data_IF_746265096369
#
_entry.id   IF_746265096369
#
_cell.length_a   1.000
_cell.length_b   1.000
_cell.length_c   1.000
_cell.angle_alpha   90.00
_cell.angle_beta   90.00
_cell.angle_gamma   90.00
#
_symmetry.space_group_name_H-M   'P 1'
#
loop_
_entity.id
_entity.type
_entity.pdbx_description
1 polymer ?
#
# COMPACT_ATOMS: atom_id res chain seq x y z
N UNK A 1 -18.01 -14.80 43.29
CA UNK A 1 -17.73 -15.20 41.60
C UNK A 1 -16.43 -14.38 41.05
N UNK A 2 -15.04 -15.24 41.11
CA UNK A 2 -14.40 -14.66 40.66
C UNK A 2 -14.13 -15.13 39.09
N UNK A 3 -14.60 -14.11 38.24
CA UNK A 3 -14.29 -13.96 37.16
C UNK A 3 -12.77 -13.60 36.82
N UNK A 4 -12.00 -15.02 35.81
CA UNK A 4 -10.56 -14.90 36.53
C UNK A 4 -10.01 -13.92 35.59
N UNK A 5 -9.50 -12.61 35.99
CA UNK A 5 -9.01 -11.87 35.42
C UNK A 5 -7.73 -12.04 34.48
N UNK A 6 -7.31 -13.37 34.17
CA UNK A 6 -6.55 -14.37 32.91
C UNK A 6 -7.14 -14.61 31.96
N UNK A 7 -8.78 -14.50 32.11
CA UNK A 7 -9.13 -15.54 30.95
C UNK A 7 -9.91 -14.51 30.08
N UNK A 8 -10.28 -12.90 31.02
CA UNK A 8 -10.56 -11.60 30.61
C UNK A 8 -9.07 -11.06 29.60
N UNK A 9 -8.07 -10.95 30.13
CA UNK A 9 -6.91 -10.97 29.77
C UNK A 9 -6.60 -11.81 28.37
N UNK A 10 -6.87 -13.16 28.10
CA UNK A 10 -6.74 -14.13 27.22
C UNK A 10 -7.67 -13.60 26.05
N UNK A 11 -8.69 -13.54 26.51
CA UNK A 11 -10.02 -13.29 25.52
C UNK A 11 -9.26 -11.90 24.49
N UNK A 12 -9.51 -10.96 25.45
CA UNK A 12 -9.28 -9.37 24.65
C UNK A 12 -8.04 -8.75 23.94
N UNK A 13 -6.82 -10.11 24.24
CA UNK A 13 -5.62 -10.26 23.26
C UNK A 13 -6.19 -11.10 22.32
N UNK A 14 -6.90 -12.11 22.39
CA UNK A 14 -7.60 -12.76 21.02
C UNK A 14 -8.13 -12.03 20.14
N UNK A 15 -9.01 -11.45 20.84
CA UNK A 15 -10.08 -10.15 19.88
C UNK A 15 -9.18 -9.69 18.82
N UNK A 16 -7.77 -8.99 19.97
CA UNK A 16 -7.22 -7.74 19.06
C UNK A 16 -6.31 -8.51 17.87
N UNK A 17 -6.19 -9.85 18.39
CA UNK A 17 -5.28 -10.54 17.52
C UNK A 17 -5.91 -10.91 15.95
N UNK A 18 -7.19 -10.95 16.39
CA UNK A 18 -8.44 -11.68 14.93
C UNK A 18 -8.76 -9.99 14.24
N UNK A 19 -8.57 -9.23 15.48
CA UNK A 19 -9.37 -7.92 14.24
C UNK A 19 -7.84 -7.41 13.72
N UNK A 20 -6.89 -7.36 14.18
CA UNK A 20 -5.42 -6.99 13.61
C UNK A 20 -4.89 -8.10 12.41
N UNK A 21 -5.22 -9.52 12.09
CA UNK A 21 -5.10 -10.44 11.03
C UNK A 21 -6.65 -9.92 10.03
N UNK A 22 -7.57 -8.97 10.87
CA UNK A 22 -8.74 -8.72 9.29
C UNK A 22 -8.40 -8.03 8.71
N UNK A 23 -7.15 -7.46 9.13
CA UNK A 23 -7.11 -5.67 8.39
C UNK A 23 -5.70 -5.57 7.86
N UNK A 24 -4.50 -6.75 8.12
CA UNK A 24 -3.07 -6.73 7.68
C UNK A 24 -2.92 -7.76 6.65
N UNK A 25 -2.11 -7.99 6.12
CA UNK A 25 -1.95 -9.09 5.40
C UNK A 25 -0.62 -9.49 5.49
N UNK A 26 -0.59 -10.57 5.48
CA UNK A 26 0.39 -11.74 6.75
C UNK A 26 1.62 -11.95 5.88
N UNK A 27 1.66 -11.51 5.00
CA UNK A 27 3.57 -11.64 4.17
C UNK A 27 3.97 -10.45 4.35
N UNK A 28 3.33 -8.99 4.07
CA UNK A 28 4.20 -7.50 4.46
C UNK A 28 3.62 -7.14 5.74
N UNK A 29 2.96 -7.15 6.06
CA UNK A 29 2.27 -6.43 7.41
C UNK A 29 1.98 -5.40 6.84
N UNK A 30 1.64 -4.90 5.91
CA UNK A 30 0.97 -3.39 5.65
C UNK A 30 -0.33 -4.02 5.86
N UNK A 31 -1.25 -2.68 5.55
CA UNK A 31 -3.10 -2.93 5.46
C UNK A 31 -3.12 -4.10 4.51
N UNK A 32 -4.59 -4.47 4.36
CA UNK A 32 -5.11 -5.19 3.50
C UNK A 32 -5.72 -4.45 2.24
N UNK A 33 -6.21 -5.01 1.85
CA UNK A 33 -7.46 -4.43 0.53
C UNK A 33 -8.65 -4.29 1.97
N UNK A 34 -9.00 -5.01 2.29
CA UNK A 34 -10.44 -4.59 3.29
C UNK A 34 -9.84 -3.23 3.81
N UNK A 35 -9.32 -3.05 4.70
CA UNK A 35 -8.68 -2.05 6.19
C UNK A 35 -8.38 -0.57 4.31
N UNK A 36 -8.23 -0.55 3.51
CA UNK A 36 -7.80 0.29 2.85
C UNK A 36 -9.29 0.63 2.15
N UNK A 37 -10.35 -0.31 1.86
CA UNK A 37 -11.35 0.06 1.45
C UNK A 37 -12.33 0.92 2.27
N UNK A 38 -12.29 0.32 3.82
CA UNK A 38 -13.16 1.18 4.87
C UNK A 38 -12.53 2.53 4.94
N UNK A 39 -11.19 2.46 4.89
CA UNK A 39 -10.55 3.80 5.01
C UNK A 39 -10.99 5.12 4.06
N UNK A 40 -10.79 4.55 2.91
CA UNK A 40 -11.11 5.39 1.99
C UNK A 40 -12.91 5.64 1.82
N UNK A 41 -14.12 4.78 2.27
CA UNK A 41 -15.05 5.11 2.69
C UNK A 41 -14.79 6.05 3.81
N UNK A 42 -14.42 5.74 4.91
CA UNK A 42 -14.09 6.48 6.04
C UNK A 42 -14.23 8.07 5.90
N UNK A 43 -12.96 8.59 4.98
CA UNK A 43 -12.36 9.43 4.09
C UNK A 43 -13.39 10.25 3.41
N UNK A 44 -14.09 9.77 2.55
CA UNK A 44 -15.05 10.45 1.60
C UNK A 44 -16.17 11.10 1.98
N UNK A 45 -16.20 12.23 1.82
CA UNK A 45 -16.66 13.41 2.41
C UNK A 45 -16.23 13.75 3.34
N UNK A 46 -15.02 13.47 4.18
CA UNK A 46 -14.76 14.15 5.55
C UNK A 46 -14.41 15.69 5.37
N UNK A 47 -13.44 15.61 6.17
CA UNK A 47 -12.63 17.01 6.24
C UNK A 47 -11.19 17.59 5.81
N UNK A 48 -10.78 16.71 5.49
CA UNK A 48 -9.07 15.73 5.37
C UNK A 48 -8.67 16.06 3.76
N UNK A 49 -9.37 16.65 2.97
CA UNK A 49 -9.26 17.04 1.43
C UNK A 49 -8.43 18.39 1.63
N UNK A 50 -7.08 17.88 -0.16
CA UNK A 50 -6.95 17.29 -0.83
C UNK A 50 -7.03 15.64 -0.30
N UNK A 51 -7.47 14.89 -0.85
CA UNK A 51 -7.18 12.95 -0.96
C UNK A 51 -6.65 12.70 -1.89
N UNK A 52 -5.50 12.08 -1.68
CA UNK A 52 -4.50 11.81 -3.06
C UNK A 52 -4.68 9.99 -2.93
N UNK A 53 -4.69 9.38 -3.79
CA UNK A 53 -4.56 7.77 -4.13
C UNK A 53 -3.43 7.98 -4.95
N UNK A 54 -2.73 6.52 -4.63
CA UNK A 54 -1.48 6.03 -5.60
C UNK A 54 -1.92 4.55 -5.65
N UNK A 55 -1.86 4.23 -6.79
CA UNK A 55 -2.19 2.63 -7.35
C UNK A 55 -0.29 2.17 -7.60
N UNK A 56 0.20 1.45 -6.74
CA UNK A 56 1.33 0.65 -6.95
C UNK A 56 1.63 -0.63 -7.62
N UNK A 57 1.99 -1.39 -8.35
CA UNK A 57 2.34 -2.52 -9.04
C UNK A 57 3.71 -2.87 -9.51
N UNK A 58 4.17 -3.81 -8.52
CA UNK A 58 5.39 -4.71 -8.54
C UNK A 58 6.01 -5.59 -9.44
N UNK A 59 6.46 -4.23 -11.22
CA UNK A 59 6.72 -5.67 -12.17
C UNK A 59 7.98 -6.26 -11.93
N UNK A 60 7.77 -7.25 -13.03
CA UNK A 60 8.75 -8.79 -13.27
C UNK A 60 8.42 -9.55 -12.04
N UNK A 61 7.78 -9.76 -11.11
CA UNK A 61 7.02 -10.49 -10.03
C UNK A 61 6.96 -11.64 -10.29
N UNK A 62 5.78 -12.15 -10.92
CA UNK A 62 5.77 -13.22 -12.60
C UNK A 62 6.86 -13.94 -12.56
N UNK A 63 7.81 -13.14 -13.28
CA UNK A 63 9.27 -13.58 -14.02
C UNK A 63 10.55 -13.86 -12.74
N UNK A 64 9.98 -13.19 -11.50
CA UNK A 64 10.88 -13.85 -10.75
C UNK A 64 10.57 -14.76 -9.87
N UNK A 65 9.20 -15.22 -9.69
CA UNK A 65 8.52 -16.69 -9.46
C UNK A 65 8.74 -17.47 -10.11
N UNK A 66 8.71 -17.36 -11.43
CA UNK A 66 8.82 -18.54 -12.43
C UNK A 66 10.58 -18.83 -12.47
N UNK A 67 11.15 -18.00 -12.37
CA UNK A 67 12.79 -18.35 -12.45
C UNK A 67 13.73 -18.57 -11.81
N UNK A 68 13.24 -18.17 -10.44
CA UNK A 68 13.53 -18.17 -8.92
C UNK A 68 13.02 -18.31 -7.76
N UNK A 69 11.92 -18.85 -7.84
CA UNK A 69 11.06 -19.64 -7.06
C UNK A 69 10.10 -18.47 -6.23
N UNK A 70 8.79 -19.12 -5.39
CA UNK A 70 7.82 -18.60 -4.95
C UNK A 70 8.72 -17.64 -3.45
N UNK A 71 9.49 -18.15 -2.93
CA UNK A 71 10.22 -17.20 -1.59
C UNK A 71 11.17 -16.37 -2.16
N UNK A 72 11.35 -16.15 -3.31
CA UNK A 72 12.26 -14.80 -3.50
C UNK A 72 11.27 -13.84 -3.63
N UNK A 73 10.03 -14.24 -4.58
CA UNK A 73 9.02 -13.20 -5.06
C UNK A 73 8.38 -12.52 -3.21
N UNK A 74 8.54 -13.36 -2.73
CA UNK A 74 7.57 -13.14 -1.26
C UNK A 74 9.04 -11.89 -0.56
N UNK A 75 10.19 -12.12 -0.67
CA UNK A 75 10.74 -11.39 -0.39
C UNK A 75 11.07 -10.01 -1.14
N UNK A 76 10.77 -9.48 -2.25
CA UNK A 76 10.38 -8.93 -3.07
C UNK A 76 9.33 -7.86 -2.84
N UNK A 77 8.70 -8.38 -2.59
CA UNK A 77 7.08 -8.32 -1.71
C UNK A 77 6.96 -7.58 -0.47
N UNK A 78 8.28 -8.09 0.44
CA UNK A 78 8.29 -7.73 2.03
C UNK A 78 9.11 -6.60 1.58
N UNK A 79 10.39 -6.70 0.99
CA UNK A 79 11.31 -5.64 0.65
C UNK A 79 10.69 -3.73 0.40
N UNK A 80 9.77 -4.21 -0.86
CA UNK A 80 8.89 -3.55 -1.56
C UNK A 80 8.07 -2.71 -0.53
N UNK A 81 7.07 -3.11 0.13
CA UNK A 81 6.69 -3.31 1.41
C UNK A 81 7.18 -2.43 2.46
N UNK A 82 8.23 -2.52 2.92
CA UNK A 82 8.93 -2.07 3.66
C UNK A 82 9.72 -0.54 3.05
N UNK A 83 10.41 -0.71 1.48
CA UNK A 83 10.23 0.56 1.17
C UNK A 83 9.88 1.82 1.26
N UNK A 84 8.39 1.36 0.77
CA UNK A 84 6.94 2.11 0.59
C UNK A 84 6.40 2.74 2.27
N UNK A 85 6.71 1.92 2.73
CA UNK A 85 6.22 2.27 4.51
C UNK A 85 7.58 2.91 5.06
N UNK A 86 8.32 3.02 5.24
CA UNK A 86 9.46 3.71 5.56
C UNK A 86 9.22 5.49 4.88
N UNK A 87 9.02 5.53 3.83
CA UNK A 87 8.64 6.79 2.95
C UNK A 87 7.56 7.90 3.59
N UNK A 88 6.70 6.95 3.86
CA UNK A 88 5.13 7.82 4.06
C UNK A 88 5.06 8.15 5.80
N UNK A 89 4.31 8.91 6.23
CA UNK A 89 4.15 9.75 7.33
C UNK A 89 3.00 8.62 7.87
N UNK A 90 3.16 8.54 9.58
CA UNK A 90 2.03 7.63 10.33
C UNK A 90 0.66 7.98 10.06
N UNK A 91 0.12 9.34 9.36
CA UNK A 91 -1.31 9.64 8.91
C UNK A 91 -1.49 8.71 7.60
N UNK A 92 -0.47 8.52 6.70
CA UNK A 92 -0.65 7.93 5.49
C UNK A 92 -1.16 6.56 5.27
N UNK A 93 -1.76 5.88 4.66
CA UNK A 93 -2.53 4.70 4.70
C UNK A 93 -1.93 3.82 3.75
N UNK A 94 -1.22 2.92 3.58
CA UNK A 94 -0.58 1.88 2.86
C UNK A 94 -0.88 0.19 3.03
N UNK A 95 -1.07 -0.08 1.92
CA UNK A 95 -1.98 -1.45 2.11
C UNK A 95 -1.05 -1.92 1.06
N UNK A 96 -1.54 -3.37 1.08
CA UNK A 96 -1.02 -4.37 -0.11
C UNK A 96 -2.53 -4.90 -0.50
N UNK A 97 -3.41 -4.56 -1.73
CA UNK A 97 -4.33 -5.29 -2.35
C UNK A 97 -4.44 -5.81 -3.17
N UNK A 98 -3.13 -6.55 -3.50
CA UNK A 98 -3.58 -7.72 -4.44
C UNK A 98 -2.34 -8.57 -4.58
N UNK A 99 -1.93 -9.33 -5.29
CA UNK A 99 -0.60 -9.81 -5.52
C UNK A 99 1.05 -8.99 -5.75
N UNK A 100 0.70 -8.02 -6.22
CA UNK A 100 1.52 -7.85 -6.63
C UNK A 100 1.43 -5.90 -6.70
N UNK A 101 0.12 -5.71 -6.36
CA UNK A 101 -0.67 -4.31 -6.09
C UNK A 101 -0.64 -3.70 -4.86
N UNK A 102 -0.11 -2.87 -4.66
CA UNK A 102 -0.04 -1.72 -3.35
C UNK A 102 -1.31 -0.67 -3.50
N UNK A 103 -1.68 -0.25 -2.84
CA UNK A 103 -2.36 0.97 -2.43
C UNK A 103 -2.01 1.81 -1.40
N UNK A 104 -1.93 3.26 -1.67
CA UNK A 104 -1.56 4.52 -0.43
C UNK A 104 -2.86 5.61 -0.92
N UNK A 105 -3.02 5.75 0.26
CA UNK A 105 -3.93 6.92 0.58
C UNK A 105 -3.81 7.58 1.22
N UNK A 106 -3.37 9.22 0.89
CA UNK A 106 -2.53 10.33 1.28
C UNK A 106 -3.74 11.80 1.82
N UNK A 107 -4.20 11.65 2.69
CA UNK A 107 -5.13 12.57 3.90
C UNK A 107 -4.54 13.76 3.34
N UNK A 108 -5.20 15.14 3.29
CA UNK A 108 -4.61 16.69 3.50
C UNK A 108 -3.48 16.71 1.70
N UNK A 109 -3.08 15.74 1.46
CA UNK A 109 -2.54 15.91 0.11
C UNK A 109 -2.82 15.76 -1.37
N UNK A 110 -2.40 17.12 -1.55
CA UNK A 110 -2.70 17.95 -3.41
C UNK A 110 -2.22 16.72 -4.52
N UNK A 111 -2.44 17.10 -5.51
CA UNK A 111 -1.63 16.42 -6.45
C UNK A 111 -0.04 16.49 -6.59
N UNK A 112 0.37 17.90 -6.00
CA UNK A 112 1.83 18.34 -5.94
C UNK A 112 2.62 17.42 -4.97
N UNK A 113 2.49 17.45 -3.75
CA UNK A 113 3.01 16.71 -3.17
C UNK A 113 3.01 15.08 -3.40
N UNK A 114 2.06 14.71 -3.81
CA UNK A 114 1.49 13.29 -4.62
C UNK A 114 2.53 13.27 -5.42
N UNK A 115 2.82 13.73 -6.57
CA UNK A 115 3.49 13.76 -7.62
C UNK A 115 5.46 13.83 -7.18
N UNK A 116 5.78 14.97 -5.83
CA UNK A 116 6.82 14.39 -5.37
C UNK A 116 7.03 12.89 -4.26
N UNK A 117 5.86 12.80 -4.08
CA UNK A 117 5.96 11.43 -3.31
C UNK A 117 6.16 9.97 -4.55
N UNK A 118 5.71 10.21 -5.54
CA UNK A 118 5.63 9.24 -6.34
C UNK A 118 7.04 9.42 -6.77
N UNK A 119 7.77 10.40 -7.01
CA UNK A 119 9.09 10.54 -7.53
C UNK A 119 10.12 9.49 -6.49
N UNK A 120 9.73 10.55 -5.12
CA UNK A 120 10.75 9.74 -4.29
C UNK A 120 10.47 7.85 -3.81
N UNK A 121 9.62 7.31 -3.73
CA UNK A 121 9.63 6.08 -3.80
C UNK A 121 10.43 5.76 -5.53
N UNK A 122 10.01 6.26 -6.46
CA UNK A 122 11.05 5.28 -7.78
C UNK A 122 12.47 5.70 -7.32
N UNK A 123 12.80 6.60 -7.08
CA UNK A 123 14.35 7.06 -6.01
C UNK A 123 14.33 6.08 -5.22
N UNK A 124 14.10 5.62 -4.31
CA UNK A 124 14.16 4.60 -3.27
C UNK A 124 14.45 3.64 -4.12
N UNK A 125 13.22 2.96 -4.95
CA UNK A 125 13.27 1.78 -5.60
C UNK A 125 14.72 1.66 -6.28
N UNK A 126 15.43 2.83 -7.08
CA UNK A 126 16.35 2.89 -7.85
C UNK A 126 17.74 3.01 -6.84
N UNK A 127 17.56 3.75 -5.89
CA UNK A 127 18.90 3.61 -4.58
C UNK A 127 18.57 1.78 -4.41
N UNK A 128 17.52 1.31 -3.74
CA UNK A 128 17.44 0.21 -3.37
C UNK A 128 18.64 -0.94 -4.30
N UNK A 129 18.33 -0.78 -5.80
CA UNK A 129 19.00 -1.50 -7.06
C UNK A 129 20.41 -1.08 -6.97
N UNK A 130 20.80 0.41 -6.51
CA UNK A 130 22.14 -0.01 -6.76
C UNK A 130 23.23 0.08 -6.07
N UNK A 131 22.40 -0.53 -4.58
CA UNK A 131 23.04 -0.97 -3.08
C UNK A 131 22.93 -2.60 -2.91
N UNK A 132 22.11 -3.05 -3.50
CA UNK A 132 22.04 -4.77 -3.60
C UNK A 132 22.28 -5.74 -4.85
N UNK A 133 22.89 -6.81 -4.79
CA UNK A 133 22.89 -7.16 -6.27
C UNK A 133 21.41 -8.69 -6.28
N UNK A 134 20.75 -7.76 -6.99
CA UNK A 134 19.46 -8.76 -7.38
C UNK A 134 19.57 -9.34 -8.95
N UNK A 135 18.56 -10.35 -9.03
CA UNK A 135 18.61 -11.36 -10.68
C UNK A 135 17.73 -10.20 -11.25
N UNK A 136 16.84 -9.86 -10.45
CA UNK A 136 16.18 -9.22 -11.49
C UNK A 136 16.11 -7.85 -10.48
N UNK A 137 16.24 -6.08 -11.06
CA UNK A 137 15.75 -5.59 -10.55
C UNK A 137 14.47 -5.12 -9.94
N UNK A 138 14.46 -4.45 -8.62
CA UNK A 138 13.09 -3.80 -8.31
C UNK A 138 12.41 -2.78 -9.22
N UNK A 139 11.33 -3.05 -9.84
CA UNK A 139 10.89 -1.71 -10.85
C UNK A 139 9.60 -1.86 -10.21
N UNK A 140 8.24 -0.69 -9.63
CA UNK A 140 7.63 -0.71 -9.31
C UNK A 140 6.55 0.51 -10.59
N UNK A 141 5.52 0.12 -11.05
CA UNK A 141 4.50 0.92 -12.10
C UNK A 141 3.39 1.75 -11.12
N UNK A 142 3.53 3.14 -11.07
CA UNK A 142 2.57 4.03 -10.62
C UNK A 142 2.04 4.60 -11.26
N UNK A 143 0.33 4.78 -10.54
CA UNK A 143 -0.26 5.69 -11.33
C UNK A 143 -0.63 6.56 -10.05
N UNK A 144 -1.33 8.01 -10.31
CA UNK A 144 -2.10 8.54 -9.03
C UNK A 144 -2.98 9.63 -9.72
N UNK A 145 -4.16 9.47 -8.60
CA UNK A 145 -5.38 10.66 -8.88
C UNK A 145 -5.92 11.53 -7.56
N UNK A 146 -5.99 13.14 -7.39
CA UNK A 146 -6.14 13.66 -6.78
C UNK A 146 -7.62 13.56 -6.51
N UNK A 147 -8.31 13.81 -5.13
CA UNK A 147 -9.56 14.49 -4.92
C UNK A 147 -9.29 15.74 -4.38
N UNK A 148 -9.76 16.78 -4.74
CA UNK A 148 -9.32 18.58 -4.74
C UNK A 148 -10.29 18.77 -3.41
N UNK A 149 -11.67 18.01 -3.57
CA UNK A 149 -12.62 18.78 -2.71
C UNK A 149 -13.88 17.36 -2.29
N UNK A 150 -14.57 17.91 -1.73
CA UNK A 150 -15.21 16.86 -0.68
C UNK A 150 -16.37 16.19 -1.41
N UNK A 151 -16.67 16.75 -2.67
CA UNK A 151 -17.87 16.40 -3.79
C UNK A 151 -17.08 15.53 -4.73
N UNK A 152 -15.98 15.21 -5.15
CA UNK A 152 -15.19 14.01 -5.16
C UNK A 152 -15.85 12.80 -5.15
N UNK A 153 -15.83 11.81 -5.60
CA UNK A 153 -16.37 10.24 -4.46
C UNK A 153 -14.34 10.11 -5.13
N UNK A 154 -14.02 9.53 -3.80
CA UNK A 154 -12.67 8.70 -3.17
C UNK A 154 -12.75 7.28 -4.54
N UNK A 155 -13.40 6.62 -5.02
CA UNK A 155 -13.84 5.60 -5.53
C UNK A 155 -13.60 6.01 -6.94
N UNK A 156 -13.91 6.84 -7.40
CA UNK A 156 -13.69 7.47 -8.77
C UNK A 156 -12.21 7.96 -9.16
N UNK A 157 -11.62 8.51 -7.78
CA UNK A 157 -10.18 8.84 -7.94
C UNK A 157 -9.25 7.80 -7.73
N UNK A 158 -9.99 6.76 -7.22
CA UNK A 158 -9.27 5.03 -6.42
C UNK A 158 -8.75 4.61 -8.54
N UNK A 159 -10.27 4.79 -9.22
CA UNK A 159 -10.46 4.03 -10.73
C UNK A 159 -9.60 5.02 -11.43
N UNK A 160 -9.46 6.54 -11.40
CA UNK A 160 -8.36 7.38 -12.21
C UNK A 160 -7.14 6.70 -11.66
N UNK A 161 -6.61 6.82 -10.56
CA UNK A 161 -5.29 6.27 -10.12
C UNK A 161 -4.81 4.57 -10.66
N UNK A 162 -6.00 3.84 -10.41
CA UNK A 162 -5.31 2.49 -11.18
C UNK A 162 -5.50 2.93 -12.75
N UNK A 163 -6.29 3.26 -13.51
CA UNK A 163 -5.91 3.52 -15.01
C UNK A 163 -4.98 4.34 -15.29
N UNK A 164 -4.37 4.87 -14.30
CA UNK A 164 -2.91 5.91 -14.68
C UNK A 164 -1.90 4.87 -14.28
N UNK A 165 -1.70 3.89 -13.52
CA UNK A 165 -0.65 2.74 -13.20
C UNK A 165 -1.08 2.22 -14.52
N UNK A 166 -1.95 1.32 -15.00
CA UNK A 166 -1.93 0.64 -15.88
C UNK A 166 -1.39 1.03 -17.27
N UNK A 167 -1.72 2.52 -17.39
CA UNK A 167 -1.31 3.20 -18.94
C UNK A 167 0.50 3.21 -18.85
N UNK A 168 1.31 3.35 -17.59
CA UNK A 168 2.26 3.26 -17.19
C UNK A 168 3.21 2.20 -16.95
N UNK A 169 2.20 1.32 -16.99
CA UNK A 169 2.85 0.03 -16.67
C UNK A 169 3.13 -0.89 -18.41
N UNK A 170 2.19 -0.65 -19.57
CA UNK A 170 2.29 -0.66 -20.66
C UNK A 170 2.86 0.13 -21.56
N UNK A 171 3.70 1.47 -20.37
CA UNK A 171 4.68 1.67 -21.60
C UNK A 171 6.25 1.87 -21.28
N UNK A 172 6.38 0.86 -20.71
CA UNK A 172 7.29 0.27 -20.69
C UNK A 172 8.04 -1.11 -21.19
#
# INVERSE_FOLDING_TARGET
MLVNLVDVSRRVVREREIEYLSYHDSLTELYNRRYFENEMQRLDGSRRYPISIIIGDLDNLKTVNDNYGHPLGDDYLKKSAKILKDLLRGEDIIARIGGDEFAILLPETGSEGTALICDRIKKEFDRYNSANDFPIPFKISLGCATAKEKNIKLAEVYNQADKSMYKNKGRK
#
